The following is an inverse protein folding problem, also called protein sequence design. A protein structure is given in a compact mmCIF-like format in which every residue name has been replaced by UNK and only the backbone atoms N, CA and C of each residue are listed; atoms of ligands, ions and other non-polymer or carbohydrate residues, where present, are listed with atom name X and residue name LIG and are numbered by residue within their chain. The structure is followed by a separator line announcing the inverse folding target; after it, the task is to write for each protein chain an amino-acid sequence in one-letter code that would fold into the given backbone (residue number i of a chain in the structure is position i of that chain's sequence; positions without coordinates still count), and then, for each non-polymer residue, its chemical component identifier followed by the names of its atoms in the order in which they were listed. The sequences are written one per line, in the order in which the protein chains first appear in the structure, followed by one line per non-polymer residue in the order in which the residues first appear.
data_IF_170196553274
#
_entry.id   IF_170196553274
#
_cell.length_a   1.000
_cell.length_b   1.000
_cell.length_c   1.000
_cell.angle_alpha   90.00
_cell.angle_beta   90.00
_cell.angle_gamma   90.00
#
_symmetry.space_group_name_H-M   'P 1'
#
loop_
_entity.id
_entity.type
_entity.pdbx_description
1 polymer ?
#
# COMPACT_ATOMS: atom_id res chain seq x y z
N UNK A 1 -6.89 9.63 -16.23
CA UNK A 1 -6.77 7.91 -14.85
C UNK A 1 -5.59 9.04 -13.62
N UNK A 2 -5.98 8.81 -12.38
CA UNK A 2 -4.85 9.04 -11.34
C UNK A 2 -4.30 8.61 -11.66
N UNK A 3 -2.82 9.45 -10.97
CA UNK A 3 -1.35 9.51 -10.95
C UNK A 3 -0.95 8.35 -10.04
N UNK A 4 -2.12 7.78 -9.03
CA UNK A 4 -1.91 6.67 -8.32
C UNK A 4 -2.30 5.20 -8.97
N UNK A 5 -3.28 5.36 -10.02
CA UNK A 5 -4.18 4.25 -10.33
C UNK A 5 -2.51 3.05 -10.81
N UNK A 6 -2.73 2.11 -10.84
CA UNK A 6 -2.47 0.97 -11.66
C UNK A 6 -2.29 1.13 -13.03
N UNK A 7 -0.97 0.89 -13.83
CA UNK A 7 -0.60 1.02 -14.87
C UNK A 7 -1.67 0.49 -16.10
N UNK A 8 -2.69 1.17 -16.54
CA UNK A 8 -2.99 0.84 -17.87
C UNK A 8 -3.05 1.44 -19.02
N UNK A 9 -2.64 0.34 -20.29
CA UNK A 9 -2.53 0.70 -21.46
C UNK A 9 -3.41 1.58 -22.14
N UNK A 10 -2.67 2.98 -22.72
CA UNK A 10 -3.50 3.90 -23.24
C UNK A 10 -4.23 4.00 -24.57
N UNK A 11 -4.58 2.68 -25.26
CA UNK A 11 -5.32 1.67 -25.93
C UNK A 11 -6.77 1.24 -25.10
N UNK A 12 -6.88 1.34 -23.84
CA UNK A 12 -7.83 1.11 -23.12
C UNK A 12 -8.73 2.37 -22.82
N UNK A 13 -8.14 3.70 -23.00
CA UNK A 13 -8.85 4.99 -22.51
C UNK A 13 -9.98 5.35 -23.80
N UNK A 14 -9.31 4.76 -25.51
CA UNK A 14 -9.85 5.32 -26.33
C UNK A 14 -11.40 5.32 -26.50
N UNK A 15 -12.47 4.29 -25.90
CA UNK A 15 -13.69 4.39 -26.37
C UNK A 15 -14.44 3.49 -25.36
N UNK A 16 -15.18 4.08 -24.50
CA UNK A 16 -16.01 3.29 -23.05
C UNK A 16 -17.07 1.46 -24.06
N UNK A 17 -17.61 2.07 -25.35
CA UNK A 17 -18.46 1.60 -25.66
C UNK A 17 -17.70 0.56 -26.62
N UNK A 18 -16.69 0.33 -27.18
CA UNK A 18 -15.98 -0.42 -27.89
C UNK A 18 -15.36 -1.28 -26.29
N UNK A 19 -15.25 -1.00 -25.25
CA UNK A 19 -14.23 -1.91 -24.15
C UNK A 19 -15.90 -2.57 -23.62
N UNK A 20 -16.80 -2.11 -23.33
CA UNK A 20 -17.77 -2.91 -22.79
C UNK A 20 -18.11 -4.28 -23.93
N UNK A 21 -18.31 -4.04 -25.11
CA UNK A 21 -18.23 -5.31 -26.18
C UNK A 21 -17.11 -5.94 -26.38
N UNK A 22 -15.59 -5.72 -26.43
CA UNK A 22 -14.52 -6.55 -26.42
C UNK A 22 -14.53 -7.11 -24.93
N UNK A 23 -14.76 -6.48 -23.86
CA UNK A 23 -14.48 -7.13 -22.28
C UNK A 23 -15.31 -6.31 -21.18
N UNK A 24 -16.52 -7.02 -21.12
CA UNK A 24 -17.66 -6.54 -19.94
C UNK A 24 -16.94 -6.18 -18.91
N UNK A 25 -16.25 -7.59 -17.99
CA UNK A 25 -15.41 -7.18 -17.00
C UNK A 25 -14.55 -6.33 -16.90
N UNK A 26 -14.08 -6.22 -17.94
CA UNK A 26 -13.17 -4.93 -17.35
C UNK A 26 -13.76 -3.72 -17.14
N UNK A 27 -15.11 -2.97 -18.13
CA UNK A 27 -15.47 -2.39 -18.13
C UNK A 27 -16.22 -1.80 -17.26
N UNK A 28 -17.06 -3.03 -16.69
CA UNK A 28 -17.55 -3.04 -15.42
C UNK A 28 -16.42 -2.71 -14.25
N UNK A 29 -15.11 -3.13 -14.27
CA UNK A 29 -14.19 -3.19 -13.22
C UNK A 29 -14.20 -1.44 -13.26
N UNK A 30 -13.88 -0.86 -14.61
CA UNK A 30 -13.73 0.47 -14.40
C UNK A 30 -15.10 1.71 -13.66
N UNK A 31 -16.19 1.10 -14.40
CA UNK A 31 -17.47 1.66 -13.84
C UNK A 31 -16.77 1.85 -12.29
N UNK A 32 -16.85 0.62 -11.72
CA UNK A 32 -16.74 0.39 -9.94
C UNK A 32 -16.01 0.95 -9.36
N UNK A 33 -14.43 1.36 -10.28
CA UNK A 33 -13.25 2.25 -9.95
C UNK A 33 -14.04 3.51 -9.72
N UNK A 34 -14.88 4.08 -10.88
CA UNK A 34 -15.24 5.48 -10.97
C UNK A 34 -16.46 5.76 -9.99
N UNK A 35 -17.26 5.11 -10.08
CA UNK A 35 -18.52 4.92 -9.09
C UNK A 35 -17.95 5.22 -7.21
N UNK A 36 -16.68 4.61 -6.85
CA UNK A 36 -16.03 4.73 -5.64
C UNK A 36 -15.85 6.14 -5.46
N UNK A 37 -15.16 6.72 -7.02
CA UNK A 37 -14.35 8.38 -6.82
C UNK A 37 -15.17 8.97 -7.02
N UNK A 38 -16.72 8.83 -7.47
CA UNK A 38 -17.46 9.97 -7.56
C UNK A 38 -18.79 9.49 -6.93
N UNK A 39 -18.76 8.88 -5.95
CA UNK A 39 -20.15 8.44 -5.19
C UNK A 39 -21.05 9.66 -4.70
N UNK A 40 -21.99 9.81 -4.83
CA UNK A 40 -23.07 10.49 -4.21
C UNK A 40 -23.89 10.02 -3.63
N UNK A 41 -24.93 10.17 -2.05
CA UNK A 41 -25.73 9.48 -2.05
C UNK A 41 -26.98 9.05 -2.94
N UNK A 42 -27.32 7.84 -3.00
CA UNK A 42 -28.50 7.31 -3.87
C UNK A 42 -28.15 6.94 -5.32
N UNK A 43 -26.70 6.91 -5.62
CA UNK A 43 -26.72 6.05 -6.74
C UNK A 43 -26.32 4.46 -6.30
N UNK A 44 -26.78 3.98 -7.36
CA UNK A 44 -27.12 2.65 -7.09
C UNK A 44 -25.74 1.55 -7.38
N UNK A 45 -24.42 2.23 -6.54
CA UNK A 45 -23.19 1.45 -6.96
C UNK A 45 -23.28 -0.26 -6.19
N UNK A 46 -24.25 -0.84 -5.70
CA UNK A 46 -24.61 -2.02 -5.11
C UNK A 46 -24.76 -2.85 -6.12
N UNK A 47 -25.63 -2.94 -7.08
CA UNK A 47 -26.38 -3.19 -8.33
C UNK A 47 -24.78 -3.12 -9.29
N UNK A 48 -23.57 -2.04 -9.06
CA UNK A 48 -22.92 -2.16 -10.09
C UNK A 48 -21.94 -3.11 -9.68
N UNK A 49 -21.40 -3.24 -8.07
CA UNK A 49 -20.83 -4.23 -7.59
C UNK A 49 -21.48 -5.90 -7.56
N UNK A 50 -22.28 -5.71 -7.70
CA UNK A 50 -23.61 -7.31 -7.72
C UNK A 50 -23.07 -7.36 -9.27
N UNK A 51 -22.91 -6.88 -10.42
CA UNK A 51 -23.28 -7.13 -11.76
C UNK A 51 -21.87 -7.50 -12.49
N UNK A 52 -20.43 -6.93 -11.13
CA UNK A 52 -19.11 -6.96 -11.63
C UNK A 52 -19.03 -8.62 -10.82
N UNK A 53 -19.21 -8.63 -9.54
CA UNK A 53 -19.50 -10.33 -8.84
C UNK A 53 -19.93 -11.32 -9.94
N UNK A 54 -21.32 -10.80 -10.47
CA UNK A 54 -21.44 -11.93 -11.36
C UNK A 54 -20.45 -12.24 -12.74
N UNK A 55 -20.17 -11.21 -13.27
CA UNK A 55 -18.97 -11.07 -14.21
C UNK A 55 -17.91 -12.11 -13.89
N UNK A 56 -17.22 -11.79 -12.86
CA UNK A 56 -15.85 -12.26 -12.22
C UNK A 56 -16.37 -13.71 -12.06
N UNK A 57 -17.41 -14.09 -11.63
CA UNK A 57 -18.05 -15.73 -10.85
C UNK A 57 -18.17 -16.66 -12.38
N UNK A 58 -18.52 -15.92 -13.77
CA UNK A 58 -18.65 -15.99 -14.95
C UNK A 58 -17.19 -16.14 -15.36
N UNK A 59 -16.41 -15.72 -15.16
CA UNK A 59 -14.92 -16.04 -15.93
C UNK A 59 -14.31 -16.43 -14.70
N UNK A 60 -14.36 -16.46 -13.71
CA UNK A 60 -14.01 -17.57 -12.65
C UNK A 60 -14.07 -18.80 -12.68
N UNK A 61 -15.51 -19.37 -12.49
CA UNK A 61 -16.49 -20.48 -12.06
C UNK A 61 -16.76 -21.43 -13.64
N UNK A 62 -16.84 -20.68 -14.69
CA UNK A 62 -17.50 -20.75 -15.98
C UNK A 62 -16.78 -21.61 -16.76
N UNK A 63 -16.59 -22.09 -17.63
CA UNK A 63 -16.01 -23.02 -18.80
C UNK A 63 -15.43 -21.42 -19.68
N UNK A 64 -13.92 -21.22 -19.14
CA UNK A 64 -13.30 -20.57 -19.87
C UNK A 64 -12.18 -20.95 -20.66
N UNK A 65 -12.76 -21.43 -22.32
CA UNK A 65 -11.76 -21.87 -23.05
C UNK A 65 -10.09 -20.93 -23.43
N UNK A 66 -10.52 -19.82 -22.92
CA UNK A 66 -9.16 -18.76 -23.50
C UNK A 66 -9.18 -17.80 -22.63
N UNK A 67 -8.45 -17.59 -21.62
CA UNK A 67 -7.93 -16.41 -21.03
C UNK A 67 -7.21 -15.12 -21.86
N UNK A 68 -8.04 -13.97 -21.20
CA UNK A 68 -7.34 -12.63 -22.43
C UNK A 68 -6.94 -11.92 -21.22
N UNK A 69 -6.05 -10.92 -22.28
CA UNK A 69 -5.62 -9.69 -20.91
C UNK A 69 -5.70 -8.57 -20.61
N UNK A 70 -7.21 -8.21 -20.90
CA UNK A 70 -8.25 -7.64 -20.18
C UNK A 70 -8.84 -8.58 -19.08
N UNK A 71 -9.06 -10.00 -19.11
CA UNK A 71 -9.20 -10.60 -18.00
C UNK A 71 -8.19 -10.76 -16.49
N UNK A 72 -6.80 -10.24 -16.84
CA UNK A 72 -6.41 -10.44 -16.76
C UNK A 72 -6.28 -8.54 -15.46
N UNK A 73 -5.90 -7.62 -16.51
CA UNK A 73 -5.84 -6.51 -16.02
C UNK A 73 -6.95 -6.02 -15.47
N UNK A 74 -8.53 -6.58 -15.75
CA UNK A 74 -9.41 -6.23 -14.60
C UNK A 74 -9.05 -7.13 -13.32
N UNK A 75 -8.35 -8.29 -13.29
CA UNK A 75 -8.16 -8.83 -11.88
C UNK A 75 -7.20 -7.93 -11.35
N UNK A 76 -6.25 -7.44 -11.77
CA UNK A 76 -5.42 -6.65 -11.17
C UNK A 76 -5.34 -5.21 -10.78
N UNK A 77 -6.59 -4.58 -11.61
CA UNK A 77 -7.60 -3.03 -11.15
C UNK A 77 -8.59 -3.87 -9.76
N UNK A 78 -9.29 -4.85 -9.81
CA UNK A 78 -10.01 -5.25 -9.08
C UNK A 78 -9.01 -5.32 -7.71
N UNK A 79 -7.93 -5.79 -7.74
CA UNK A 79 -7.25 -6.53 -6.21
C UNK A 79 -6.90 -4.93 -5.69
N UNK A 80 -6.52 -3.33 -6.86
CA UNK A 80 -6.09 -2.33 -5.98
C UNK A 80 -7.40 -1.77 -5.67
N UNK A 81 -8.55 -2.39 -6.14
CA UNK A 81 -10.22 -1.31 -5.38
C UNK A 81 -10.91 -2.45 -5.79
N UNK A 82 -10.99 -2.84 -4.48
CA UNK A 82 -11.92 -4.12 -4.46
C UNK A 82 -13.55 -3.30 -4.23
N UNK A 83 -14.53 -3.79 -4.67
CA UNK A 83 -16.02 -3.52 -4.77
C UNK A 83 -16.56 -3.28 -3.74
N UNK A 84 -17.15 -2.37 -3.08
CA UNK A 84 -18.01 -2.00 -1.66
C UNK A 84 -18.45 -3.30 -1.66
N UNK A 85 -18.87 -3.48 -0.29
CA UNK A 85 -19.65 -4.21 0.31
C UNK A 85 -20.93 -4.27 0.03
N UNK A 86 -22.01 -5.21 0.25
CA UNK A 86 -23.80 -5.23 0.25
C UNK A 86 -23.92 -4.54 0.91
N UNK A 87 -24.93 -3.76 0.80
CA UNK A 87 -25.40 -2.77 1.61
C UNK A 87 -24.60 -1.72 2.96
N UNK A 88 -23.15 -1.50 2.53
CA UNK A 88 -22.31 -0.72 3.32
C UNK A 88 -21.38 -0.23 2.42
N UNK A 89 -21.59 1.16 3.06
CA UNK A 89 -20.24 1.99 1.87
C UNK A 89 -18.54 1.39 2.16
N UNK A 90 -18.33 0.30 3.11
CA UNK A 90 -17.50 -0.01 2.45
C UNK A 90 -16.46 -0.86 2.02
N UNK A 91 -15.27 -0.58 1.30
CA UNK A 91 -14.82 -1.81 0.49
C UNK A 91 -14.50 -2.90 0.98
N UNK A 92 -15.00 -3.93 0.29
CA UNK A 92 -14.10 -5.43 0.58
C UNK A 92 -12.75 -5.47 0.55
N UNK A 93 -12.07 -4.71 0.59
CA UNK A 93 -10.35 -5.13 0.38
C UNK A 93 -10.38 -5.91 1.89
N UNK A 94 -9.23 -6.40 2.20
CA UNK A 94 -8.25 -7.18 2.70
C UNK A 94 -7.05 -8.05 2.40
N UNK A 95 -6.19 -7.78 2.95
CA UNK A 95 -4.82 -8.37 2.34
C UNK A 95 -5.14 -10.33 1.61
N UNK A 96 -5.73 -10.96 2.65
CA UNK A 96 -5.80 -12.36 1.88
C UNK A 96 -6.94 -12.51 0.91
N UNK A 97 -7.99 -11.69 0.51
CA UNK A 97 -8.75 -11.32 -0.47
C UNK A 97 -7.61 -10.71 -1.97
N UNK A 98 -7.10 -9.52 -1.74
CA UNK A 98 -6.09 -9.32 -2.46
C UNK A 98 -5.15 -10.26 -2.65
N UNK A 99 -4.22 -11.23 -1.72
CA UNK A 99 -3.56 -12.29 -2.46
C UNK A 99 -4.11 -13.33 -2.76
N UNK A 100 -5.62 -13.60 -2.75
CA UNK A 100 -6.06 -14.82 -3.44
C UNK A 100 -6.08 -14.46 -4.97
N UNK A 101 -6.70 -12.97 -5.69
CA UNK A 101 -7.29 -12.23 -6.53
C UNK A 101 -5.95 -12.38 -7.31
N UNK A 102 -4.69 -12.00 -6.91
CA UNK A 102 -3.39 -11.69 -7.30
C UNK A 102 -3.07 -13.15 -7.29
N UNK A 103 -2.64 -13.89 -6.56
CA UNK A 103 -2.39 -15.78 -6.83
C UNK A 103 -3.21 -16.87 -7.84
N UNK A 104 -4.53 -16.23 -7.99
CA UNK A 104 -5.05 -16.16 -9.69
C UNK A 104 -4.67 -15.59 -10.89
N UNK A 105 -4.60 -14.57 -10.54
CA UNK A 105 -3.66 -13.70 -12.02
C UNK A 105 -2.42 -14.29 -12.43
N UNK A 106 -1.68 -14.51 -11.41
CA UNK A 106 -0.13 -15.28 -11.61
C UNK A 106 -0.53 -16.55 -12.46
N UNK A 107 -1.53 -17.63 -11.70
CA UNK A 107 -1.85 -18.68 -12.46
C UNK A 107 -2.61 -18.44 -13.75
N UNK A 108 -2.75 -17.35 -14.20
CA UNK A 108 -3.60 -17.75 -15.39
C UNK A 108 -2.20 -16.82 -16.09
N UNK A 109 -1.39 -15.77 -15.51
CA UNK A 109 -0.60 -15.67 -16.68
C UNK A 109 0.78 -16.87 -16.84
N UNK A 110 0.91 -17.54 -15.78
CA UNK A 110 1.24 -18.73 -16.31
C UNK A 110 1.01 -19.73 -16.91
N UNK A 111 -0.31 -20.13 -16.60
CA UNK A 111 -1.02 -20.71 -18.00
C UNK A 111 -0.67 -20.06 -19.21
N UNK A 112 -0.86 -19.14 -19.58
CA UNK A 112 -0.21 -18.55 -21.08
C UNK A 112 0.46 -17.97 -21.40
N UNK A 113 1.68 -18.71 -20.65
CA UNK A 113 3.51 -18.74 -20.80
C UNK A 113 3.47 -17.01 -21.22
N UNK A 114 2.84 -16.25 -20.56
CA UNK A 114 3.19 -14.49 -21.29
C UNK A 114 4.82 -14.37 -20.19
N UNK A 115 5.46 -14.96 -19.34
CA UNK A 115 6.67 -14.67 -18.62
C UNK A 115 7.72 -15.67 -20.13
N UNK A 116 7.53 -16.92 -20.83
CA UNK A 116 8.69 -17.15 -21.91
C UNK A 116 8.07 -16.60 -22.86
N UNK A 117 7.08 -16.00 -23.35
CA UNK A 117 6.73 -15.44 -24.77
C UNK A 117 7.90 -13.96 -24.51
N UNK A 118 7.51 -13.10 -22.98
CA UNK A 118 8.35 -11.91 -23.29
C UNK A 118 9.82 -12.56 -23.70
N UNK A 119 10.54 -13.57 -22.82
CA UNK A 119 11.64 -14.21 -22.88
C UNK A 119 11.99 -14.45 -24.25
N UNK A 120 11.47 -15.01 -25.10
CA UNK A 120 12.23 -15.45 -25.90
C UNK A 120 11.20 -14.53 -27.28
N UNK A 121 10.40 -13.74 -27.37
CA UNK A 121 9.76 -13.52 -28.28
C UNK A 121 9.32 -12.20 -28.31
N UNK A 122 10.22 -10.45 -27.32
CA UNK A 122 10.05 -9.68 -27.04
C UNK A 122 10.33 -8.83 -27.97
N UNK A 123 9.79 -8.36 -28.97
CA UNK A 123 10.07 -7.06 -29.97
C UNK A 123 9.72 -5.76 -29.78
N UNK A 124 8.59 -5.52 -28.49
CA UNK A 124 8.90 -3.77 -28.31
C UNK A 124 7.26 -3.59 -28.95
N UNK A 125 6.53 -4.60 -29.64
CA UNK A 125 5.28 -3.91 -30.47
C UNK A 125 4.05 -3.77 -29.16
N UNK A 126 2.94 -3.65 -29.57
CA UNK A 126 2.31 -2.97 -28.19
C UNK A 126 1.66 -4.38 -27.14
N UNK A 127 1.16 -5.24 -28.45
CA UNK A 127 0.87 -6.68 -27.41
C UNK A 127 1.85 -6.95 -26.28
N UNK A 128 3.47 -6.70 -26.67
CA UNK A 128 4.39 -7.09 -26.25
C UNK A 128 4.61 -5.97 -24.47
N UNK A 129 4.09 -5.16 -24.96
CA UNK A 129 4.42 -3.48 -23.89
C UNK A 129 3.36 -4.05 -22.79
N UNK A 130 2.54 -4.61 -23.68
CA UNK A 130 0.89 -4.32 -22.81
C UNK A 130 1.36 -5.78 -22.07
N UNK A 131 1.85 -7.08 -22.42
CA UNK A 131 2.24 -7.93 -21.35
C UNK A 131 3.50 -8.00 -20.44
N UNK A 132 4.46 -7.10 -20.60
CA UNK A 132 5.37 -6.47 -19.87
C UNK A 132 4.56 -5.86 -19.00
N UNK A 133 3.87 -4.52 -18.85
CA UNK A 133 3.18 -3.87 -17.97
C UNK A 133 2.38 -4.92 -16.80
N UNK A 134 1.55 -5.87 -17.87
CA UNK A 134 0.74 -6.75 -16.82
C UNK A 134 1.70 -7.56 -15.78
N UNK A 135 2.60 -7.81 -15.95
CA UNK A 135 4.05 -8.88 -15.70
C UNK A 135 4.11 -7.76 -14.61
N UNK A 136 4.82 -6.77 -15.08
CA UNK A 136 5.30 -6.06 -13.73
C UNK A 136 4.48 -5.49 -12.75
N UNK A 137 3.57 -4.82 -13.42
CA UNK A 137 1.88 -4.84 -11.88
C UNK A 137 2.10 -5.98 -10.97
N UNK A 138 2.36 -7.18 -11.79
CA UNK A 138 2.13 -8.55 -10.95
C UNK A 138 3.44 -8.83 -9.89
N UNK A 139 4.56 -8.20 -10.65
CA UNK A 139 6.05 -8.31 -9.65
C UNK A 139 4.97 -7.59 -8.31
N UNK A 140 5.36 -5.92 -8.61
CA UNK A 140 4.89 -5.21 -7.67
C UNK A 140 3.46 -5.59 -6.59
N UNK A 141 2.59 -6.25 -7.00
CA UNK A 141 1.15 -6.58 -6.54
C UNK A 141 1.84 -7.68 -5.69
N UNK A 142 2.67 -8.95 -6.29
CA UNK A 142 2.61 -10.39 -5.28
C UNK A 142 3.89 -10.35 -3.82
N UNK A 143 4.49 -8.68 -4.53
CA UNK A 143 5.72 -8.51 -3.23
C UNK A 143 4.87 -7.33 -2.49
N UNK A 144 4.29 -6.90 -2.54
CA UNK A 144 3.32 -5.74 -1.60
C UNK A 144 1.94 -6.76 -0.80
N UNK A 145 2.01 -7.64 -1.36
CA UNK A 145 1.28 -8.82 -0.64
C UNK A 145 2.17 -9.50 0.25
N UNK A 146 3.19 -10.01 -0.16
CA UNK A 146 4.36 -10.58 0.46
C UNK A 146 4.49 -9.89 1.57
N UNK A 147 4.94 -8.06 1.74
CA UNK A 147 4.94 -7.73 2.67
C UNK A 147 4.51 -7.62 3.60
N UNK A 148 2.92 -7.59 3.61
CA UNK A 148 1.84 -7.54 4.17
C UNK A 148 1.12 -8.67 5.29
N UNK A 149 1.25 -9.71 4.39
CA UNK A 149 0.42 -11.10 4.57
C UNK A 149 1.78 -12.17 5.02
N UNK A 150 2.98 -11.95 4.64
CA UNK A 150 3.99 -12.71 4.87
C UNK A 150 3.39 -14.29 4.06
N UNK A 151 2.89 -14.12 3.00
CA UNK A 151 2.64 -15.50 2.33
C UNK A 151 3.86 -15.08 1.09
N UNK A 152 5.03 -16.40 0.41
CA UNK A 152 5.90 -15.83 -0.56
C UNK A 152 5.33 -15.69 -1.92
N UNK A 153 6.42 -15.02 -2.16
CA UNK A 153 5.69 -14.36 -3.35
C UNK A 153 6.26 -15.84 -4.08
N UNK A 154 5.68 -15.76 -5.55
CA UNK A 154 5.25 -16.63 -6.73
C UNK A 154 5.99 -16.28 -8.06
N UNK A 155 6.66 -14.98 -8.19
CA UNK A 155 6.96 -14.32 -9.48
C UNK A 155 8.44 -13.84 -9.17
N UNK A 156 9.28 -14.23 -9.99
CA UNK A 156 11.17 -13.92 -9.91
C UNK A 156 10.66 -12.44 -10.42
N UNK A 157 11.12 -11.14 -9.91
CA UNK A 157 11.82 -9.80 -10.92
C UNK A 157 12.54 -9.93 -11.19
N UNK A 158 13.67 -10.92 -10.98
CA UNK A 158 14.85 -10.67 -12.26
C UNK A 158 14.77 -10.78 -13.84
N UNK A 159 14.13 -11.91 -14.37
CA UNK A 159 14.65 -11.85 -15.93
C UNK A 159 13.35 -10.54 -16.23
N UNK A 160 11.88 -10.08 -15.40
CA UNK A 160 11.17 -8.72 -15.94
C UNK A 160 11.88 -7.71 -15.40
N UNK A 161 12.91 -7.39 -14.57
CA UNK A 161 13.78 -5.94 -14.70
C UNK A 161 14.19 -5.94 -15.57
N UNK A 162 15.45 -6.91 -15.61
CA UNK A 162 16.19 -6.97 -16.62
C UNK A 162 15.44 -6.55 -18.21
N UNK A 163 14.62 -6.57 -18.80
CA UNK A 163 14.19 -6.75 -19.84
C UNK A 163 13.24 -4.76 -19.34
N UNK A 164 12.54 -5.04 -18.80
CA UNK A 164 12.53 -3.32 -18.24
C UNK A 164 13.15 -2.35 -18.54
N UNK A 165 14.56 -2.67 -17.82
CA UNK A 165 15.83 -2.06 -18.20
C UNK A 165 15.93 -1.84 -19.82
N UNK A 166 15.45 -2.48 -20.19
CA UNK A 166 16.34 -2.85 -21.71
C UNK A 166 14.85 -1.94 -22.24
N UNK A 167 13.50 -1.88 -22.05
CA UNK A 167 12.64 -1.31 -22.70
C UNK A 167 12.55 -0.17 -22.37
N UNK A 168 12.89 0.85 -21.10
CA UNK A 168 12.64 1.88 -20.93
C UNK A 168 14.66 2.87 -20.99
N UNK A 169 14.96 2.11 -21.69
CA UNK A 169 15.85 2.74 -22.33
C UNK A 169 15.87 3.21 -24.16
N UNK A 170 14.53 2.63 -24.28
CA UNK A 170 13.99 3.03 -26.09
C UNK A 170 12.95 4.55 -25.71
N UNK A 171 12.89 5.30 -26.81
CA UNK A 171 12.15 6.05 -26.85
C UNK A 171 10.72 5.90 -26.80
N UNK A 172 10.86 4.63 -26.81
CA UNK A 172 8.84 4.04 -26.84
C UNK A 172 8.31 4.00 -25.62
N UNK A 173 9.12 4.12 -24.41
CA UNK A 173 9.16 3.93 -23.15
C UNK A 173 8.36 5.18 -22.76
N UNK A 174 7.14 4.95 -22.00
CA UNK A 174 6.27 6.17 -21.30
C UNK A 174 7.02 6.68 -19.68
N UNK A 175 6.26 7.48 -18.96
CA UNK A 175 6.69 7.49 -18.17
C UNK A 175 6.30 7.11 -17.26
N UNK A 176 4.89 6.46 -17.53
CA UNK A 176 4.17 5.35 -16.68
C UNK A 176 5.09 4.02 -16.86
N UNK A 177 6.15 3.40 -17.65
CA UNK A 177 6.89 2.28 -17.41
C UNK A 177 7.70 2.54 -16.77
N UNK A 178 8.31 3.47 -16.65
CA UNK A 178 9.57 4.00 -15.92
C UNK A 178 9.01 3.92 -14.33
N UNK A 179 7.78 4.52 -13.92
CA UNK A 179 7.33 4.19 -12.41
C UNK A 179 7.39 2.81 -12.29
N UNK A 180 7.10 1.78 -13.10
CA UNK A 180 6.86 0.28 -12.90
C UNK A 180 8.00 -0.33 -12.47
N UNK A 181 8.96 0.49 -13.74
CA UNK A 181 10.62 0.12 -13.49
C UNK A 181 10.72 -0.08 -12.12
N UNK A 182 10.73 0.90 -11.45
CA UNK A 182 11.09 1.55 -10.41
C UNK A 182 10.17 0.33 -8.92
N UNK A 183 9.39 0.70 -9.36
CA UNK A 183 8.22 -0.22 -8.09
C UNK A 183 9.02 -2.15 -8.67
N UNK A 184 9.54 -2.35 -9.44
CA UNK A 184 9.95 -3.73 -9.82
C UNK A 184 11.80 -3.59 -9.18
N UNK A 185 12.28 -2.49 -9.34
CA UNK A 185 13.69 -2.53 -8.89
C UNK A 185 13.51 -2.59 -7.19
N UNK A 186 12.77 -1.77 -6.48
CA UNK A 186 12.68 -1.55 -5.17
C UNK A 186 12.40 -3.21 -4.55
N UNK A 187 11.45 -4.42 -5.69
CA UNK A 187 10.95 -5.21 -5.25
C UNK A 187 12.70 -6.79 -5.56
N UNK A 188 12.95 -6.49 -6.86
CA UNK A 188 14.64 -6.98 -6.82
C UNK A 188 15.49 -6.81 -5.77
N UNK A 189 16.02 -5.54 -4.68
CA UNK A 189 16.99 -5.26 -4.19
C UNK A 189 16.17 -5.83 -2.87
N UNK A 190 14.99 -5.83 -2.61
CA UNK A 190 14.47 -6.41 -1.63
C UNK A 190 14.56 -8.54 -1.64
N UNK A 191 14.63 -8.82 -2.53
CA UNK A 191 14.92 -10.28 -2.82
C UNK A 191 15.92 -10.21 -2.85
N UNK A 192 17.18 -9.75 -2.71
CA UNK A 192 18.54 -10.44 -2.70
C UNK A 192 18.69 -8.89 -1.18
N UNK A 193 18.16 -8.67 -0.37
CA UNK A 193 18.40 -8.50 0.59
C UNK A 193 18.81 -9.49 1.92
N UNK A 194 19.87 -8.95 2.83
CA UNK A 194 20.73 -10.32 3.24
C UNK A 194 19.97 -9.79 5.07
N UNK A 195 19.86 -8.35 5.14
CA UNK A 195 19.49 -8.07 6.54
C UNK A 195 18.90 -6.53 5.96
N UNK A 196 18.53 -5.95 7.11
CA UNK A 196 17.81 -4.68 7.24
C UNK A 196 18.68 -3.28 7.21
N UNK A 197 20.33 -3.72 7.77
CA UNK A 197 21.18 -2.70 7.23
C UNK A 197 21.39 -2.22 5.74
N UNK A 198 21.15 -3.44 5.03
CA UNK A 198 21.59 -3.40 3.37
C UNK A 198 20.24 -2.79 2.81
N UNK A 199 18.97 -3.10 3.28
CA UNK A 199 17.79 -2.78 2.94
C UNK A 199 17.94 -1.14 2.98
N UNK A 200 17.83 -0.72 4.31
CA UNK A 200 18.29 0.99 4.44
C UNK A 200 18.98 1.11 3.75
N UNK A 201 20.20 1.02 3.37
CA UNK A 201 21.48 1.79 2.75
C UNK A 201 20.51 1.70 1.26
N UNK A 202 20.18 0.41 0.62
CA UNK A 202 19.94 0.46 -0.51
C UNK A 202 18.62 1.55 -0.99
N UNK A 203 17.76 1.66 -0.16
CA UNK A 203 16.39 2.05 -0.13
C UNK A 203 16.99 3.96 -0.04
N UNK A 204 18.05 4.29 0.43
CA UNK A 204 18.45 5.80 0.36
C UNK A 204 19.20 5.95 -0.50
N UNK A 205 20.11 4.92 -1.34
CA UNK A 205 20.66 5.11 -2.68
C UNK A 205 19.82 5.24 -3.41
N UNK A 206 18.87 4.60 -3.69
CA UNK A 206 17.58 4.35 -4.38
C UNK A 206 16.79 5.63 -4.71
N UNK A 207 16.49 6.23 -3.71
CA UNK A 207 15.63 7.12 -3.51
C UNK A 207 16.73 8.51 -3.84
N UNK A 208 17.93 8.82 -3.96
CA UNK A 208 19.00 9.36 -4.56
C UNK A 208 19.24 9.33 -5.67
N UNK A 209 19.26 7.98 -6.42
CA UNK A 209 19.03 8.23 -8.13
C UNK A 209 18.06 8.36 -8.27
N UNK A 210 16.44 7.91 -8.18
CA UNK A 210 15.57 7.91 -8.50
C UNK A 210 14.80 9.45 -8.46
N UNK A 211 15.43 10.35 -7.48
CA UNK A 211 14.86 11.13 -7.46
C UNK A 211 15.51 12.51 -8.82
N UNK A 212 16.84 12.04 -8.94
CA UNK A 212 17.49 12.34 -10.35
C UNK A 212 16.93 12.38 -11.41
N UNK A 213 16.27 11.12 -11.53
CA UNK A 213 16.46 10.42 -12.46
C UNK A 213 15.50 11.19 -14.36
N UNK A 214 15.87 10.99 -15.02
CA UNK A 214 15.70 12.38 -15.95
C UNK A 214 14.84 12.34 -16.97
N UNK A 215 14.27 10.87 -17.00
CA UNK A 215 13.13 10.15 -18.08
C UNK A 215 11.60 10.50 -17.49
N UNK A 216 11.71 10.58 -15.73
CA UNK A 216 10.08 10.04 -15.00
C UNK A 216 9.27 11.27 -14.91
N UNK A 217 10.28 12.57 -14.42
CA UNK A 217 9.76 13.48 -14.03
C UNK A 217 9.36 13.35 -12.56
N UNK A 218 8.99 12.38 -11.82
CA UNK A 218 8.82 11.74 -10.65
C UNK A 218 8.49 12.63 -9.86
N UNK A 219 7.04 13.05 -9.18
CA UNK A 219 6.59 13.72 -8.02
C UNK A 219 7.49 12.53 -6.39
N UNK A 220 7.45 13.02 -5.27
CA UNK A 220 7.71 12.42 -3.95
C UNK A 220 6.65 12.30 -3.37
N UNK A 221 5.31 12.56 -4.00
CA UNK A 221 3.69 12.23 -4.02
C UNK A 221 3.39 10.89 -4.69
N UNK A 222 4.44 10.29 -5.78
CA UNK A 222 4.09 9.41 -6.20
C UNK A 222 4.63 8.06 -6.20
N UNK A 223 4.05 7.02 -7.16
CA UNK A 223 5.19 6.14 -7.18
C UNK A 223 6.25 6.19 -8.47
N UNK A 224 7.23 5.94 -7.54
CA UNK A 224 7.69 4.48 -7.07
C UNK A 224 7.83 5.24 -5.26
N UNK A 225 8.29 6.44 -5.24
CA UNK A 225 8.64 6.87 -4.21
C UNK A 225 7.52 6.71 -2.73
N UNK A 226 6.46 6.18 -3.08
CA UNK A 226 5.33 6.40 -2.12
C UNK A 226 5.16 4.51 -1.35
N UNK A 227 5.48 3.61 -2.69
CA UNK A 227 5.84 2.40 -2.24
C UNK A 227 7.16 2.36 -1.63
N UNK A 228 8.42 2.88 -1.63
CA UNK A 228 9.42 2.72 -1.01
C UNK A 228 9.24 3.08 0.23
N UNK A 229 8.56 3.96 0.61
CA UNK A 229 8.20 4.54 2.07
C UNK A 229 7.78 3.25 2.80
N UNK A 230 6.09 3.13 2.23
CA UNK A 230 5.95 1.79 2.68
C UNK A 230 6.79 0.52 2.82
N UNK A 231 7.59 0.53 2.27
CA UNK A 231 9.02 -1.02 2.13
C UNK A 231 9.29 -1.02 3.63
N UNK A 232 10.01 0.87 3.19
CA UNK A 232 10.76 1.34 4.66
C UNK A 232 10.00 0.92 5.94
N UNK A 233 8.91 1.54 5.87
CA UNK A 233 8.06 1.62 6.94
C UNK A 233 7.45 0.40 7.81
N UNK A 234 7.47 -0.79 6.98
CA UNK A 234 6.59 -2.51 6.96
C UNK A 234 8.43 -3.00 7.30
N UNK A 235 9.13 -3.13 6.66
CA UNK A 235 10.33 -3.55 7.40
C UNK A 235 11.10 -3.29 8.54
N UNK A 236 11.41 -1.97 8.60
CA UNK A 236 11.81 -1.63 9.67
C UNK A 236 10.66 -1.78 11.06
N UNK A 237 9.43 -1.79 10.88
CA UNK A 237 8.74 -1.74 11.91
C UNK A 237 8.57 -3.70 12.35
N UNK A 238 8.61 -4.39 11.53
CA UNK A 238 8.97 -6.01 11.87
C UNK A 238 9.87 -5.92 13.25
N UNK A 239 10.52 -5.69 13.65
CA UNK A 239 11.42 -5.78 14.70
C UNK A 239 10.80 -5.26 15.80
N UNK A 240 9.98 -4.73 15.67
CA UNK A 240 9.58 -3.55 16.85
C UNK A 240 8.05 -4.71 17.56
N UNK A 241 7.90 -5.65 17.07
CA UNK A 241 6.69 -6.13 17.49
C UNK A 241 6.43 -6.31 18.80
N UNK A 242 7.79 -7.04 19.44
CA UNK A 242 8.10 -7.23 21.16
C UNK A 242 8.04 -5.82 21.24
N UNK A 243 8.70 -4.80 21.13
CA UNK A 243 8.37 -3.13 21.21
C UNK A 243 6.56 -2.98 21.91
N UNK A 244 6.21 -2.89 20.76
CA UNK A 244 4.63 -2.75 20.51
C UNK A 244 3.69 -3.55 21.26
N UNK A 245 4.00 -4.79 21.48
CA UNK A 245 3.58 -5.93 22.59
C UNK A 245 3.98 -5.69 23.59
N UNK A 246 4.57 -4.69 24.55
CA UNK A 246 5.44 -4.21 25.92
C UNK A 246 5.74 -5.14 26.34
N UNK A 247 6.80 -6.30 25.36
CA UNK A 247 7.94 -6.87 26.14
C UNK A 247 9.31 -6.42 25.67
N UNK A 248 10.16 -6.71 26.89
CA UNK A 248 11.21 -6.19 27.35
C UNK A 248 12.40 -6.52 25.98
N UNK A 249 13.08 -5.21 25.50
CA UNK A 249 14.30 -5.36 24.71
C UNK A 249 15.33 -5.93 24.97
N UNK A 250 15.46 -6.92 24.61
CA UNK A 250 17.20 -7.74 25.00
C UNK A 250 17.83 -6.59 24.84
N UNK A 251 19.11 -6.35 25.53
CA UNK A 251 20.37 -5.54 25.60
C UNK A 251 20.82 -6.10 24.92
N UNK A 252 21.34 -7.29 24.34
CA UNK A 252 22.09 -7.30 23.08
C UNK A 252 21.10 -6.67 21.34
N UNK A 253 19.91 -6.48 21.14
CA UNK A 253 19.20 -5.86 20.50
C UNK A 253 18.63 -4.77 20.18
N UNK A 254 18.85 -4.21 21.55
CA UNK A 254 18.42 -2.39 21.55
C UNK A 254 19.29 -1.22 20.81
N UNK A 255 20.30 -2.06 20.09
CA UNK A 255 21.25 -0.74 18.97
C UNK A 255 19.97 -1.07 18.07
N UNK A 256 19.68 -2.72 17.53
CA UNK A 256 18.94 -2.81 16.17
C UNK A 256 17.39 -2.54 16.32
N UNK A 257 16.94 -2.30 17.43
CA UNK A 257 15.67 -2.03 17.46
C UNK A 257 15.68 -0.82 17.47
N UNK A 258 16.31 -0.35 18.10
CA UNK A 258 16.66 1.72 17.98
C UNK A 258 16.75 2.34 16.90
N UNK A 259 17.75 1.34 15.61
CA UNK A 259 17.88 1.64 14.61
C UNK A 259 16.55 1.67 13.71
N UNK A 260 15.78 0.48 13.67
CA UNK A 260 14.73 0.04 13.10
C UNK A 260 13.63 0.75 14.04
N UNK A 261 13.74 1.51 15.01
CA UNK A 261 12.49 1.95 15.85
C UNK A 261 12.71 3.87 15.04
N UNK A 262 13.59 4.47 14.97
CA UNK A 262 14.18 5.12 13.89
C UNK A 262 13.79 5.66 12.55
N UNK A 263 14.19 4.14 12.18
CA UNK A 263 13.60 4.25 11.07
C UNK A 263 12.40 4.08 10.18
N UNK A 264 11.31 3.34 11.17
CA UNK A 264 10.19 3.67 11.17
C UNK A 264 9.32 4.82 11.46
N UNK A 265 9.66 5.35 12.72
CA UNK A 265 9.49 6.53 12.76
C UNK A 265 9.51 7.54 12.01
N UNK A 266 10.60 8.10 10.88
CA UNK A 266 11.42 8.74 10.05
C UNK A 266 10.07 8.16 8.48
N UNK A 267 9.97 7.07 8.87
CA UNK A 267 9.26 6.49 7.07
C UNK A 267 7.62 7.11 7.50
N UNK A 268 7.06 7.06 8.81
CA UNK A 268 5.61 7.23 8.96
C UNK A 268 5.89 9.30 8.51
N UNK A 269 6.70 9.69 9.05
CA UNK A 269 6.93 11.28 9.20
C UNK A 269 6.78 11.38 7.77
N UNK A 270 7.30 10.87 6.89
CA UNK A 270 7.62 10.91 5.47
C UNK A 270 6.45 11.15 4.60
N UNK A 271 5.69 9.96 5.50
CA UNK A 271 4.15 9.67 4.72
C UNK A 271 3.37 10.57 4.75
N UNK A 272 3.35 11.07 6.11
CA UNK A 272 2.33 12.22 6.58
C UNK A 272 2.78 13.70 6.03
N UNK A 273 3.93 14.18 5.76
CA UNK A 273 4.55 15.36 5.22
C UNK A 273 3.99 15.47 4.11
N UNK A 274 3.57 14.56 3.29
CA UNK A 274 3.16 14.69 1.54
C UNK A 274 1.95 15.66 2.04
N UNK A 275 0.98 15.39 3.13
CA UNK A 275 -0.28 16.40 3.03
C UNK A 275 0.12 17.42 3.80
N UNK A 276 1.27 17.70 4.24
CA UNK A 276 1.69 19.30 4.40
C UNK A 276 2.02 19.82 3.27
N UNK A 277 1.45 21.55 3.13
CA UNK A 277 2.13 22.45 2.31
C UNK A 277 3.47 22.88 2.81
N UNK A 278 3.68 23.06 3.93
CA UNK A 278 4.91 23.54 4.75
C UNK A 278 5.47 22.81 5.31
N UNK A 279 6.51 22.58 5.52
CA UNK A 279 7.71 21.40 6.20
C UNK A 279 7.52 22.32 7.41
N UNK A 280 6.99 20.77 8.46
CA UNK A 280 7.12 21.52 10.11
C UNK A 280 5.91 20.42 10.59
N UNK A 281 5.94 20.60 11.70
CA UNK A 281 4.52 19.35 13.09
C UNK A 281 4.08 20.72 13.86
N UNK A 282 4.51 22.02 14.26
CA UNK A 282 3.99 22.53 14.78
C UNK A 282 2.62 23.24 14.30
N UNK A 283 2.50 23.71 13.37
CA UNK A 283 1.53 24.43 13.00
C UNK A 283 1.28 23.56 11.49
N UNK A 284 0.95 22.26 11.08
CA UNK A 284 0.78 21.67 9.99
C UNK A 284 -0.28 22.67 9.26
N UNK A 285 0.02 22.62 8.00
CA UNK A 285 -1.01 23.79 6.80
C UNK A 285 -1.20 22.19 6.10
N UNK A 286 -2.06 21.92 5.21
CA UNK A 286 -2.61 20.67 5.03
C UNK A 286 -2.53 21.37 3.43
N UNK A 287 -2.08 20.39 2.71
CA UNK A 287 -2.14 20.35 1.41
C UNK A 287 -3.39 19.65 0.81
N UNK A 288 -4.02 20.28 0.59
CA UNK A 288 -5.66 20.00 -0.17
C UNK A 288 -5.44 19.49 -1.59
N UNK A 289 -4.73 19.75 -2.35
CA UNK A 289 -4.28 19.45 -3.38
C UNK A 289 -3.84 17.71 -3.57
N UNK A 290 -2.77 17.43 -2.62
CA UNK A 290 -2.31 16.12 -2.27
C UNK A 290 -3.59 15.23 -1.60
N UNK A 291 -4.40 16.19 -0.47
CA UNK A 291 -5.48 15.34 -0.16
C UNK A 291 -6.42 14.97 -1.38
N UNK A 292 -6.98 15.68 -1.86
CA UNK A 292 -8.01 15.60 -2.81
C UNK A 292 -7.39 14.27 -4.21
N UNK A 293 -6.44 14.09 -4.44
CA UNK A 293 -5.69 12.96 -5.02
C UNK A 293 -5.58 11.88 -4.15
N UNK A 294 -5.65 11.91 -2.97
CA UNK A 294 -5.40 10.81 -2.14
C UNK A 294 -6.72 10.20 -1.17
N UNK A 295 -7.63 10.77 -1.56
CA UNK A 295 -9.01 10.63 -1.76
C UNK A 295 -9.58 9.56 -2.21
N UNK A 296 -8.65 9.43 -4.23
CA UNK A 296 -8.82 8.33 -5.39
C UNK A 296 -7.89 7.20 -5.03
N UNK A 297 -6.83 6.99 -4.30
CA UNK A 297 -6.16 6.27 -4.15
C UNK A 297 -6.44 4.79 -3.88
N UNK A 298 -5.78 3.89 -4.15
CA UNK A 298 -5.70 2.37 -4.12
C UNK A 298 -6.13 2.00 -2.20
N UNK A 299 -6.87 0.97 -2.21
CA UNK A 299 -7.48 0.64 -0.94
C UNK A 299 -5.76 0.33 0.09
N UNK A 300 -4.76 0.13 -0.46
CA UNK A 300 -3.48 -0.56 0.17
C UNK A 300 -2.97 0.60 1.06
N UNK A 301 -2.98 2.12 0.31
CA UNK A 301 -2.06 3.21 0.57
C UNK A 301 -3.09 4.17 2.10
N UNK A 302 -4.89 3.92 1.89
CA UNK A 302 -5.42 3.72 2.82
C UNK A 302 -4.74 2.78 4.61
N UNK A 303 -4.83 1.70 3.87
CA UNK A 303 -4.64 0.76 5.13
C UNK A 303 -2.71 1.37 5.85
N UNK A 304 -1.74 1.46 4.54
CA UNK A 304 -0.46 1.95 5.02
C UNK A 304 -0.54 3.09 6.20
N UNK A 305 -1.40 4.57 5.40
CA UNK A 305 -1.18 5.30 6.03
C UNK A 305 -1.97 5.30 7.58
N UNK A 306 -2.85 4.15 7.66
CA UNK A 306 -3.28 3.97 9.28
C UNK A 306 -2.84 2.80 9.38
N UNK A 307 -1.63 2.18 8.98
CA UNK A 307 -0.84 1.51 9.96
C UNK A 307 0.39 2.67 10.33
N UNK A 308 0.89 3.14 9.99
CA UNK A 308 1.48 4.46 10.10
C UNK A 308 1.13 5.02 11.41
N UNK A 309 -0.22 6.06 10.95
CA UNK A 309 -0.88 6.37 12.31
C UNK A 309 -0.75 5.30 13.69
N UNK A 310 -1.28 4.25 13.57
CA UNK A 310 -1.58 3.56 14.92
C UNK A 310 -0.43 3.22 15.40
N UNK A 311 0.48 2.70 14.81
CA UNK A 311 1.93 2.67 14.80
C UNK A 311 3.11 3.83 15.20
N UNK A 312 2.77 4.87 15.44
CA UNK A 312 2.80 5.90 15.98
C UNK A 312 1.87 6.48 17.46
N UNK A 313 0.89 6.02 17.15
CA UNK A 313 0.17 5.86 19.01
C UNK A 313 0.56 4.99 19.47
N UNK A 314 1.15 3.76 19.18
CA UNK A 314 1.49 2.50 20.04
C UNK A 314 2.92 3.13 20.33
N UNK A 315 3.94 3.47 19.65
CA UNK A 315 5.20 3.47 19.77
C UNK A 315 5.31 4.68 20.87
N UNK A 316 4.60 5.66 20.63
CA UNK A 316 4.13 6.98 21.87
C UNK A 316 3.75 6.11 23.31
N UNK A 317 2.56 5.59 23.21
CA UNK A 317 1.76 4.70 24.40
C UNK A 317 2.93 4.13 25.05
N UNK A 318 3.67 3.46 24.37
CA UNK A 318 4.91 2.10 25.07
C UNK A 318 5.98 3.15 25.88
N UNK A 319 6.64 4.62 25.39
CA UNK A 319 7.09 5.36 25.97
C UNK A 319 8.42 5.15 24.75
N UNK A 320 8.57 4.89 23.44
CA UNK A 320 9.24 4.39 22.95
C UNK A 320 9.74 5.34 22.03
N UNK A 321 8.19 6.66 21.62
CA UNK A 321 8.67 7.77 20.89
C UNK A 321 8.30 8.81 21.91
N UNK A 322 8.65 10.29 21.90
CA UNK A 322 8.13 11.45 22.56
C UNK A 322 7.20 12.08 21.69
N UNK A 323 6.85 13.20 22.64
CA UNK A 323 5.97 14.19 21.42
C UNK A 323 6.62 15.05 20.54
N UNK A 324 8.26 15.11 20.64
CA UNK A 324 8.82 15.45 19.18
C UNK A 324 9.76 14.54 18.75
N UNK A 325 9.13 13.46 18.68
CA UNK A 325 9.16 12.13 17.56
C UNK A 325 11.26 11.47 18.46
N UNK A 326 11.26 12.32 19.55
CA UNK A 326 12.86 11.59 19.79
C UNK A 326 12.76 9.91 20.50
N UNK A 327 13.19 9.15 19.62
CA UNK A 327 13.18 7.31 20.20
C UNK A 327 13.84 6.94 21.28
N UNK A 328 13.37 6.15 21.32
CA UNK A 328 14.29 5.63 22.95
C UNK A 328 13.89 4.27 23.06
N UNK A 329 14.58 3.21 23.76
CA UNK A 329 14.36 2.26 23.87
C UNK A 329 13.86 2.55 25.92
N UNK A 330 11.97 2.12 25.53
CA UNK A 330 11.69 2.52 26.97
C UNK A 330 11.95 1.63 28.12
N UNK A 331 11.83 2.37 28.94
CA UNK A 331 12.13 1.82 30.33
C UNK A 331 10.66 1.49 31.23
N UNK A 332 9.17 2.38 30.88
CA UNK A 332 7.96 2.90 31.26
C UNK A 332 7.16 3.43 30.17
N UNK A 333 5.72 2.46 30.11
CA UNK A 333 4.94 2.93 29.14
C UNK A 333 4.42 4.61 29.81
N UNK A 334 4.14 5.17 28.77
CA UNK A 334 3.49 6.41 29.19
C UNK A 334 2.27 6.86 29.42
N UNK A 335 1.89 7.37 30.49
CA UNK A 335 0.57 7.30 31.36
C UNK A 335 -0.32 8.53 30.89
N UNK A 336 0.25 9.48 30.20
CA UNK A 336 -0.17 10.77 29.36
C UNK A 336 -0.47 11.08 28.40
N UNK A 337 -1.67 11.47 27.47
CA UNK A 337 -2.01 11.52 26.78
C UNK A 337 -0.69 12.99 25.85
N UNK A 338 -0.60 13.10 24.47
CA UNK A 338 0.21 13.77 23.94
C UNK A 338 -0.22 15.51 24.65
N UNK A 339 0.72 15.56 24.90
CA UNK A 339 0.55 17.27 25.43
C UNK A 339 -0.35 18.27 24.07
N UNK A 340 -1.05 18.96 24.26
CA UNK A 340 -1.67 19.94 23.42
C UNK A 340 -0.98 20.66 22.46
N UNK A 341 -0.82 20.84 21.23
CA UNK A 341 0.08 21.48 20.22
C UNK A 341 1.81 20.48 20.37
N UNK A 342 1.31 19.34 21.01
CA UNK A 342 3.02 18.81 20.56
C UNK A 342 3.28 18.63 18.87
N UNK A 343 4.57 18.48 18.18
CA UNK A 343 4.70 18.00 17.13
C UNK A 343 3.25 16.87 16.85
N UNK A 344 3.78 15.82 17.97
CA UNK A 344 3.21 14.46 17.55
C UNK A 344 1.31 14.59 18.05
N UNK A 345 0.81 15.18 18.54
CA UNK A 345 -0.39 15.87 19.10
C UNK A 345 -0.73 16.15 17.29
N UNK A 346 -0.04 17.32 17.10
CA UNK A 346 -0.75 18.12 15.72
C UNK A 346 -0.78 17.03 14.37
N UNK A 347 0.26 15.96 14.61
CA UNK A 347 0.30 15.03 13.67
C UNK A 347 -0.77 14.56 13.35
N UNK A 348 -1.35 13.81 14.99
CA UNK A 348 -2.29 13.00 15.04
C UNK A 348 -3.40 13.61 14.63
N UNK A 349 -3.89 14.73 15.24
CA UNK A 349 -5.04 15.46 14.55
C UNK A 349 -4.70 15.85 12.97
N UNK A 350 -3.81 15.86 12.40
CA UNK A 350 -3.47 16.14 11.23
C UNK A 350 -4.17 14.34 10.04
N UNK A 351 -3.46 12.99 11.18
CA UNK A 351 -3.99 12.14 10.60
C UNK A 351 -5.11 11.86 10.59
N UNK A 352 -5.77 12.31 11.64
CA UNK A 352 -7.57 12.17 12.09
C UNK A 352 -8.36 13.46 10.94
N UNK A 353 -7.89 14.09 10.45
CA UNK A 353 -8.38 15.31 9.39
C UNK A 353 -8.33 14.76 8.11
N UNK A 354 -7.18 13.62 7.72
CA UNK A 354 -7.02 12.60 6.72
C UNK A 354 -8.13 11.40 6.55
N UNK A 355 -8.20 10.92 7.70
CA UNK A 355 -9.25 9.89 7.67
C UNK A 355 -10.92 10.46 7.62
N UNK A 356 -11.29 11.41 8.03
CA UNK A 356 -12.51 12.36 8.13
C UNK A 356 -12.99 12.46 7.05
N UNK A 357 -13.31 11.08 6.48
CA UNK A 357 -14.05 10.87 5.35
C UNK A 357 -15.30 11.44 5.21
N UNK A 358 -16.23 11.49 4.58
CA UNK A 358 -17.47 10.96 4.63
C UNK A 358 -18.32 10.12 4.82
N UNK A 359 -18.71 9.63 5.82
CA UNK A 359 -19.49 8.65 6.23
C UNK A 359 -19.57 7.36 4.72
N UNK A 360 -20.05 8.02 3.91
CA UNK A 360 -20.21 7.22 2.71
C UNK A 360 -18.86 6.45 1.77
N UNK A 361 -17.61 6.71 2.24
CA UNK A 361 -16.62 6.70 1.44
C UNK A 361 -16.20 5.58 1.60
N UNK A 362 -15.50 4.90 0.63
CA UNK A 362 -15.36 2.77 0.60
C UNK A 362 -14.14 2.86 1.69
N UNK A 363 -13.57 4.12 2.13
CA UNK A 363 -12.34 4.15 3.50
C UNK A 363 -12.81 3.86 4.35
N UNK A 364 -14.00 4.73 4.72
CA UNK A 364 -14.88 4.70 6.04
C UNK A 364 -14.40 4.03 7.21
N UNK A 365 -14.63 2.59 6.97
CA UNK A 365 -13.77 1.75 8.32
C UNK A 365 -13.05 1.83 8.91
N UNK A 366 -12.13 2.23 7.32
CA UNK A 366 -10.51 2.44 8.05
C UNK A 366 -10.20 3.71 9.04
N UNK A 367 -10.88 4.55 8.85
CA UNK A 367 -11.35 6.13 9.52
C UNK A 367 -11.72 5.32 11.30
N UNK A 368 -12.56 4.54 11.19
CA UNK A 368 -12.89 4.50 12.36
C UNK A 368 -12.60 3.79 13.22
N UNK A 369 -11.36 2.65 12.37
CA UNK A 369 -10.28 1.96 13.52
C UNK A 369 -9.56 3.04 14.08
N UNK A 370 -8.40 4.05 13.06
CA UNK A 370 -7.85 5.25 13.24
C UNK A 370 -8.57 6.21 14.70
N UNK A 371 -9.79 6.29 14.46
CA UNK A 371 -10.32 6.86 15.93
C UNK A 371 -10.06 6.32 16.96
N UNK A 372 -10.55 5.15 16.99
CA UNK A 372 -11.05 4.33 17.97
C UNK A 372 -9.66 4.45 18.85
N UNK A 373 -8.26 3.97 18.04
CA UNK A 373 -7.03 4.24 18.39
C UNK A 373 -6.51 5.15 18.90
N UNK A 374 -6.96 6.71 18.64
CA UNK A 374 -6.70 7.84 19.10
C UNK A 374 -7.45 8.30 20.48
N UNK A 375 -8.31 8.06 20.28
CA UNK A 375 -9.67 7.71 21.95
C UNK A 375 -8.78 7.27 22.76
N UNK A 376 -8.49 6.21 22.29
CA UNK A 376 -8.02 5.12 23.37
C UNK A 376 -6.52 5.45 23.99
N UNK A 377 -5.73 6.27 23.01
CA UNK A 377 -4.43 7.00 23.13
C UNK A 377 -4.83 8.59 24.29
N UNK A 378 -5.99 9.33 24.07
CA UNK A 378 -6.27 10.27 24.82
C UNK A 378 -7.17 9.70 26.24
N UNK A 379 -7.65 8.24 26.38
CA UNK A 379 -8.12 8.36 27.47
C UNK A 379 -6.82 7.32 28.29
N UNK A 380 -5.46 7.52 28.13
CA UNK A 380 -4.22 7.39 29.11
C UNK A 380 -4.42 7.72 30.11
N UNK A 381 -4.23 6.89 31.52
CA UNK A 381 -4.63 7.68 32.79
C UNK A 381 -3.43 7.40 33.27
N UNK A 382 -2.48 7.37 34.46
CA UNK A 382 -1.68 7.70 35.37
C UNK A 382 -1.88 6.03 36.31
N UNK A 383 -3.70 6.39 36.80
CA UNK A 383 -4.67 4.84 37.44
C UNK A 383 -4.28 3.22 36.60
N UNK A 384 -4.18 3.39 35.19
CA UNK A 384 -4.49 2.22 34.96
C UNK A 384 -3.05 2.08 33.83
N UNK A 385 -2.20 1.10 34.27
CA UNK A 385 -0.77 0.35 33.41
C UNK A 385 -1.19 -0.49 32.28
N UNK A 386 -2.59 -0.67 31.91
CA UNK A 386 -2.58 -1.56 30.91
C UNK A 386 -2.82 -0.86 29.56
N UNK A 387 -1.71 -0.46 28.76
CA UNK A 387 -1.71 -0.32 27.47
C UNK A 387 -2.17 -1.57 26.48
N UNK A 388 -2.03 -2.79 26.89
CA UNK A 388 -2.49 -3.70 26.58
C UNK A 388 -4.26 -4.56 26.22
N UNK A 389 -4.70 -3.56 27.03
CA UNK A 389 -6.60 -2.90 27.16
C UNK A 389 -6.66 -2.05 26.04
N UNK A 390 -5.94 -0.66 25.61
CA UNK A 390 -6.30 0.29 25.66
C UNK A 390 -6.25 0.52 24.03
N UNK A 391 -5.02 -1.01 23.48
CA UNK A 391 -5.82 -0.58 22.18
C UNK A 391 -6.55 -2.31 21.78
N UNK A 392 -7.70 -1.80 21.32
CA UNK A 392 -8.17 -3.36 21.01
C UNK A 392 -7.62 -3.92 19.71
N UNK A 393 -7.35 -4.93 19.83
CA UNK A 393 -6.37 -5.85 18.52
C UNK A 393 -7.65 -6.12 17.41
N UNK A 394 -7.41 -5.33 16.07
CA UNK A 394 -8.40 -5.57 15.18
C UNK A 394 -8.42 -6.63 14.55
N UNK A 395 -9.31 -7.16 14.78
CA UNK A 395 -9.34 -8.43 14.83
C UNK A 395 -10.77 -9.02 13.57
N UNK A 396 -11.80 -8.31 13.33
CA UNK A 396 -12.81 -8.21 13.00
C UNK A 396 -12.76 -7.15 11.63
N UNK A 397 -12.30 -6.68 11.04
CA UNK A 397 -12.02 -5.59 9.61
C UNK A 397 -10.51 -5.97 8.74
N UNK A 398 -9.88 -7.65 9.03
CA UNK A 398 -8.65 -7.67 8.07
C UNK A 398 -7.35 -7.13 8.32
N UNK A 399 -7.41 -6.11 9.27
CA UNK A 399 -6.12 -5.73 9.83
C UNK A 399 -5.92 -6.23 11.28
N UNK A 400 -5.26 -7.36 11.16
CA UNK A 400 -4.71 -7.74 12.41
C UNK A 400 -3.11 -7.26 12.91
N UNK A 401 -2.66 -6.37 13.67
CA UNK A 401 -1.80 -5.51 14.33
C UNK A 401 -0.55 -6.46 14.81
N UNK A 402 -1.32 -7.56 15.19
CA UNK A 402 -0.07 -8.42 16.09
C UNK A 402 0.01 -9.59 14.74
N UNK A 403 -0.41 -9.96 13.71
CA UNK A 403 -0.42 -10.54 12.69
C UNK A 403 0.85 -9.34 11.66
N UNK A 404 0.69 -8.45 11.63
CA UNK A 404 0.97 -8.02 11.06
C UNK A 404 2.54 -7.73 11.10
N UNK A 405 3.05 -7.07 12.74
CA UNK A 405 4.21 -6.83 13.63
C UNK A 405 4.52 -8.60 13.33
N UNK A 406 4.26 -9.24 14.37
CA UNK A 406 4.57 -10.62 14.27
C UNK A 406 4.93 -11.21 13.35
N UNK A 407 4.24 -11.67 12.03
CA UNK A 407 4.66 -11.95 10.95
C UNK A 407 5.67 -12.01 10.08
N UNK A 408 6.36 -10.34 10.68
CA UNK A 408 7.43 -9.99 9.97
C UNK A 408 8.62 -10.19 10.42
N UNK A 409 8.98 -10.79 11.63
CA UNK A 409 10.02 -11.47 12.07
C UNK A 409 10.56 -12.75 11.74
N UNK A 410 9.70 -13.26 10.87
CA UNK A 410 10.26 -14.72 10.28
C UNK A 410 11.49 -15.05 9.15
N UNK A 411 11.80 -13.57 8.65
CA UNK A 411 13.21 -14.06 7.67
C UNK A 411 14.41 -12.90 7.52
N UNK A 412 14.70 -12.28 8.52
CA UNK A 412 15.77 -11.23 9.01
C UNK A 412 15.86 -10.71 10.23
N UNK A 413 16.55 -12.21 11.10
CA UNK A 413 16.71 -12.07 12.14
C UNK A 413 18.14 -13.24 11.55
#
# INVERSE_FOLDING_TARGET
MHNMAPLLTKSIHSNAAELRERSTLLFLTFCCVGARSLFQQGQNIHDLAALLDFSLSRVVLGRTDRITLEQLESLQIYAHWMPLRANQSASRYNEVSVWNVIGLTIRWVKFMDLEGHLQTKFTGSLEDVRILRIMLNLVSLDYQTHLSTQLPTTIDPVPLVALARKFCSTASAETNDHKLLGLCELTLALKHATDLKYVNFFLDEWVAEWTNYPKAQLSMSEIPFTSMRWYRLSLNSAPLAGLCAGMPVPVSEERAVLVALKRSVEAALDMFGLFLETPGWEEPKVNHAFLSRFRCAIDSYWMTHAFAFILLCILYARGAVDETFFCRIPTQNQTTPPAPNSPLSNLLHLGLRIFDLDSTHPAAHIAALVHQVYDSLELLDDSKNYVEDVFPIPLDEGFDLNLFLARQCGDYT
#
